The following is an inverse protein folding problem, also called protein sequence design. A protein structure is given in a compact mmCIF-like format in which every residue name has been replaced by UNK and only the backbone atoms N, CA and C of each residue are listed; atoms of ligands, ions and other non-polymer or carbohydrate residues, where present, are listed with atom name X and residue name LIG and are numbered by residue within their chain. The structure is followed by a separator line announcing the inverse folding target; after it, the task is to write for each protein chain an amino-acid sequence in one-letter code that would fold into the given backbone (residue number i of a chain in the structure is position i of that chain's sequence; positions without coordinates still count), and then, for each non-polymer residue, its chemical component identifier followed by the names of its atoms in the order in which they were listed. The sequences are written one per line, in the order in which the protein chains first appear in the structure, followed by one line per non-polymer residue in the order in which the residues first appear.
data_IF_069894588267
#
_entry.id   IF_069894588267
#
_cell.length_a   1.000
_cell.length_b   1.000
_cell.length_c   1.000
_cell.angle_alpha   90.00
_cell.angle_beta   90.00
_cell.angle_gamma   90.00
#
_symmetry.space_group_name_H-M   'P 1'
#
loop_
_entity.id
_entity.type
_entity.pdbx_description
1 polymer ?
#
# COMPACT_ATOMS: atom_id res chain seq x y z
N UNK A 1 1.07 5.81 21.54
CA UNK A 1 0.33 4.90 21.74
C UNK A 1 -1.27 5.35 19.80
N UNK A 2 -1.62 6.52 19.83
CA UNK A 2 -2.33 6.84 18.54
C UNK A 2 -1.22 6.58 17.07
N UNK A 3 -1.77 6.51 16.49
CA UNK A 3 -1.44 6.37 14.71
C UNK A 3 -1.31 7.60 14.45
N UNK A 4 -0.25 8.25 13.73
CA UNK A 4 0.43 9.60 13.14
C UNK A 4 0.02 9.15 11.61
N UNK A 5 -0.25 10.64 10.67
CA UNK A 5 0.06 10.78 9.45
C UNK A 5 0.66 10.42 8.95
N UNK A 6 2.27 10.28 9.48
CA UNK A 6 3.01 9.69 8.63
C UNK A 6 3.15 8.13 8.78
N UNK A 7 2.81 7.68 9.92
CA UNK A 7 2.12 5.80 9.83
C UNK A 7 1.54 5.68 9.24
N UNK A 8 0.72 6.53 8.71
CA UNK A 8 -0.40 5.95 7.76
C UNK A 8 0.27 6.22 6.02
N UNK A 9 1.27 7.24 6.16
CA UNK A 9 1.74 7.24 4.57
C UNK A 9 2.67 5.85 4.28
N UNK A 10 3.23 5.48 5.58
CA UNK A 10 4.17 4.50 5.39
C UNK A 10 3.57 3.12 5.47
N UNK A 11 2.05 2.90 6.02
CA UNK A 11 1.16 2.00 5.71
C UNK A 11 0.97 1.83 3.51
N UNK A 12 0.79 2.86 3.17
CA UNK A 12 0.59 2.93 2.00
C UNK A 12 1.77 2.90 1.13
N UNK A 13 3.02 2.74 1.88
CA UNK A 13 4.07 2.29 0.74
C UNK A 13 3.87 1.19 -0.14
N UNK A 14 4.42 1.52 -1.31
CA UNK A 14 4.81 0.50 -2.83
C UNK A 14 5.78 -0.32 -2.35
N UNK A 15 6.20 -0.24 -1.17
CA UNK A 15 7.55 -1.31 -0.46
C UNK A 15 7.17 -2.08 0.48
N UNK A 16 6.99 -3.06 0.32
CA UNK A 16 6.13 -3.99 1.55
C UNK A 16 7.33 -3.48 2.71
N UNK A 17 8.46 -4.09 2.72
CA UNK A 17 9.36 -3.55 3.94
C UNK A 17 9.17 -1.98 4.37
N UNK A 18 8.32 -1.25 4.13
CA UNK A 18 7.98 0.30 4.96
C UNK A 18 6.61 -0.25 4.87
N UNK A 19 6.02 -0.84 4.36
CA UNK A 19 4.18 -0.85 4.38
C UNK A 19 3.95 -2.02 5.88
N UNK A 20 4.34 -1.32 6.92
CA UNK A 20 3.83 -1.80 7.87
C UNK A 20 2.64 -0.82 8.74
N UNK A 21 2.58 -0.66 9.85
CA UNK A 21 1.27 0.37 10.65
C UNK A 21 0.12 -0.20 10.09
N UNK A 22 -0.78 -1.57 10.54
CA UNK A 22 -1.71 -1.87 10.13
C UNK A 22 -2.26 -1.44 11.33
N UNK A 23 -2.19 -0.92 12.74
CA UNK A 23 -2.84 -0.14 13.96
C UNK A 23 -3.28 0.95 13.39
N UNK A 24 -4.59 1.20 12.92
CA UNK A 24 -5.56 2.57 11.94
C UNK A 24 -5.15 3.58 13.17
N UNK A 25 -5.55 3.12 14.57
CA UNK A 25 -6.13 4.15 15.19
C UNK A 25 -4.97 3.99 16.37
N UNK A 26 -4.42 2.47 16.88
CA UNK A 26 -3.93 2.34 18.09
C UNK A 26 -2.19 1.88 17.27
N UNK A 27 -1.16 2.53 17.43
CA UNK A 27 0.18 1.91 16.83
C UNK A 27 0.87 1.47 17.83
N UNK A 28 0.48 0.56 19.25
CA UNK A 28 0.72 -0.16 20.07
C UNK A 28 0.86 -1.44 19.79
N UNK A 29 -0.25 -1.97 18.42
CA UNK A 29 -0.41 -3.06 17.95
C UNK A 29 0.73 -3.07 16.86
N UNK A 30 1.34 -2.44 16.24
CA UNK A 30 2.09 -2.47 15.53
C UNK A 30 3.68 -2.51 16.32
N UNK A 31 3.84 -2.18 17.27
CA UNK A 31 4.62 -2.68 18.49
C UNK A 31 4.61 -4.01 18.81
N UNK A 32 3.54 -4.07 19.20
CA UNK A 32 3.48 -5.66 19.59
C UNK A 32 3.40 -6.82 18.76
N UNK A 33 3.23 -6.60 17.14
CA UNK A 33 3.37 -7.27 16.22
C UNK A 33 4.53 -7.26 15.46
N UNK A 34 5.33 -6.42 15.72
CA UNK A 34 6.08 -6.48 14.93
C UNK A 34 6.32 -5.50 13.54
N UNK A 35 5.55 -4.27 13.51
CA UNK A 35 4.94 -3.70 12.06
C UNK A 35 5.46 -2.37 12.37
N UNK A 36 5.96 -1.55 13.43
CA UNK A 36 5.89 -0.51 13.31
C UNK A 36 7.55 -0.22 12.75
N UNK A 37 7.47 0.16 11.78
CA UNK A 37 8.86 1.12 11.42
C UNK A 37 9.38 2.51 11.14
N UNK A 38 8.79 3.41 11.73
CA UNK A 38 8.59 4.87 11.83
C UNK A 38 9.61 5.29 12.62
N UNK A 39 10.21 6.58 12.25
CA UNK A 39 11.18 6.77 12.81
C UNK A 39 11.30 8.66 12.36
N UNK A 40 11.70 9.42 12.72
CA UNK A 40 11.79 11.09 12.21
C UNK A 40 12.30 11.28 10.99
N UNK A 41 12.18 12.04 10.18
CA UNK A 41 12.45 12.31 8.62
C UNK A 41 12.35 10.42 8.09
N UNK A 42 11.76 9.66 8.15
CA UNK A 42 11.46 9.06 7.32
C UNK A 42 10.14 8.94 6.63
N UNK A 43 10.11 9.04 5.41
CA UNK A 43 9.40 8.80 4.37
C UNK A 43 9.27 7.86 3.41
N UNK A 44 7.76 7.50 3.05
CA UNK A 44 7.98 6.30 2.11
C UNK A 44 8.50 6.89 0.77
N UNK A 45 9.28 5.56 -0.09
CA UNK A 45 9.64 5.84 -1.26
C UNK A 45 8.68 6.22 -2.39
N UNK A 46 7.85 5.47 -2.03
CA UNK A 46 6.27 5.93 -3.21
C UNK A 46 5.44 5.62 -2.25
N UNK A 47 4.24 5.88 -2.66
CA UNK A 47 2.83 5.79 -1.90
C UNK A 47 1.77 5.17 -2.88
N UNK A 48 0.94 4.05 -2.55
CA UNK A 48 0.24 3.78 -3.40
C UNK A 48 0.17 2.17 -3.94
N UNK A 49 0.11 2.47 -5.61
CA UNK A 49 0.15 0.70 -5.96
C UNK A 49 1.28 1.13 -7.10
N UNK A 50 1.95 -0.22 -6.95
CA UNK A 50 3.45 -0.48 -7.86
C UNK A 50 3.05 -0.11 -9.31
N UNK A 51 1.78 -0.44 -10.09
CA UNK A 51 1.65 -0.40 -11.60
C UNK A 51 0.21 0.33 -11.22
N UNK A 52 0.00 1.71 -11.09
CA UNK A 52 -0.84 2.20 -11.10
C UNK A 52 -1.69 2.17 -13.02
N UNK A 53 -0.87 2.25 -13.87
CA UNK A 53 -1.77 2.10 -15.42
C UNK A 53 -2.23 0.60 -15.07
N UNK A 54 -1.90 -0.04 -14.43
CA UNK A 54 -3.08 -1.55 -14.37
C UNK A 54 -4.84 -1.00 -14.02
N UNK A 55 -4.59 0.49 -13.28
CA UNK A 55 -6.22 0.36 -12.84
C UNK A 55 -6.56 1.13 -13.81
N UNK A 56 -7.93 0.92 -13.51
CA UNK A 56 -8.38 2.61 -14.38
C UNK A 56 -8.24 3.59 -13.70
N UNK A 57 -8.57 5.03 -15.00
CA UNK A 57 -8.05 6.56 -14.46
C UNK A 57 -9.33 6.69 -13.31
N UNK A 58 -8.53 7.68 -13.00
CA UNK A 58 -9.24 8.98 -11.48
C UNK A 58 -10.35 8.98 -12.65
N UNK A 59 -11.92 9.15 -12.21
CA UNK A 59 -13.01 9.05 -13.06
C UNK A 59 -13.62 8.31 -13.80
N UNK A 60 -12.95 7.68 -14.20
CA UNK A 60 -13.77 6.00 -14.80
C UNK A 60 -14.27 5.14 -13.78
N UNK A 61 -15.60 5.62 -12.92
CA UNK A 61 -15.79 5.13 -11.87
C UNK A 61 -16.39 3.50 -12.29
N UNK A 62 -17.13 3.48 -13.26
CA UNK A 62 -18.25 2.45 -13.80
C UNK A 62 -16.78 1.24 -14.48
N UNK A 63 -15.57 1.85 -15.17
CA UNK A 63 -14.39 0.94 -15.23
C UNK A 63 -13.50 0.22 -14.04
N UNK A 64 -13.83 1.12 -13.19
CA UNK A 64 -13.35 1.17 -11.62
C UNK A 64 -13.97 0.13 -10.94
N UNK A 65 -15.13 0.22 -10.29
CA UNK A 65 -16.60 -0.93 -10.20
C UNK A 65 -16.02 -2.42 -10.99
N UNK A 66 -16.45 -2.11 -12.11
CA UNK A 66 -16.13 -3.41 -13.21
C UNK A 66 -14.74 -4.35 -13.41
N UNK A 67 -13.65 -3.44 -12.82
CA UNK A 67 -12.30 -3.70 -12.49
C UNK A 67 -11.75 -5.24 -12.28
N UNK A 68 -12.68 -5.48 -11.01
CA UNK A 68 -12.27 -6.93 -10.08
C UNK A 68 -12.61 -8.44 -10.89
N UNK A 69 -13.62 -7.90 -11.93
CA UNK A 69 -14.22 -8.75 -12.75
C UNK A 69 -13.49 -9.30 -14.11
N UNK A 70 -12.13 -8.04 -14.54
CA UNK A 70 -11.48 -8.17 -15.60
C UNK A 70 -10.61 -9.68 -15.37
N UNK A 71 -10.31 -10.45 -16.32
CA UNK A 71 -9.15 -11.42 -16.25
C UNK A 71 -8.33 -11.01 -15.70
N UNK A 72 -7.34 -11.28 -15.11
CA UNK A 72 -5.62 -10.90 -15.14
C UNK A 72 -4.86 -11.67 -16.22
N UNK A 73 -4.44 -11.01 -17.15
CA UNK A 73 -3.50 -11.58 -17.95
C UNK A 73 -2.37 -12.74 -17.42
N UNK A 74 -2.19 -13.91 -18.17
CA UNK A 74 -1.63 -14.76 -17.87
C UNK A 74 -0.26 -14.37 -17.15
N UNK A 75 0.55 -14.56 -15.96
CA UNK A 75 2.04 -14.02 -16.00
C UNK A 75 2.86 -14.41 -17.38
N UNK A 76 3.29 -13.19 -18.05
CA UNK A 76 4.65 -13.68 -19.29
C UNK A 76 5.12 -14.76 -18.81
N UNK A 77 6.36 -15.33 -19.82
CA UNK A 77 7.30 -16.55 -19.44
C UNK A 77 8.11 -15.75 -18.40
N UNK A 78 8.78 -16.50 -17.34
CA UNK A 78 10.12 -16.00 -16.89
C UNK A 78 11.02 -15.75 -17.61
N UNK A 79 12.31 -14.75 -17.46
CA UNK A 79 13.11 -14.52 -17.81
C UNK A 79 14.10 -15.28 -17.53
N UNK A 80 15.11 -16.56 -18.27
CA UNK A 80 16.20 -17.47 -17.90
C UNK A 80 16.67 -17.25 -17.07
#
# INVERSE_FOLDING_TARGET
VLASPEQHRLHHSTDLAEAGHYGSDLSCWDHLLGTFTWRPGREPAAVGLRDPAAFPGTGEILAALLHPWRRRPAPGPRPE
#
